data_IF_538166508626
#
_entry.id   IF_538166508626
#
_cell.length_a   1.000
_cell.length_b   1.000
_cell.length_c   1.000
_cell.angle_alpha   90.00
_cell.angle_beta   90.00
_cell.angle_gamma   90.00
#
_symmetry.space_group_name_H-M   'P 1'
#
loop_
_entity.id
_entity.type
_entity.pdbx_description
1 polymer ?
#
# COMPACT_ATOMS: atom_id res chain seq x y z
N UNK A 1 35.45 2.13 27.40
CA UNK A 1 34.55 3.20 27.69
C UNK A 1 34.31 3.45 26.13
N UNK A 2 32.50 2.70 25.95
CA UNK A 2 32.27 2.87 24.88
C UNK A 2 30.89 4.09 25.04
N UNK A 3 30.70 4.80 24.13
CA UNK A 3 29.17 6.27 24.31
C UNK A 3 28.21 5.32 24.74
N UNK A 4 27.73 5.57 25.54
CA UNK A 4 26.32 5.42 25.69
C UNK A 4 25.33 6.98 24.71
N UNK A 5 24.80 6.01 23.66
CA UNK A 5 24.06 6.18 23.23
C UNK A 5 22.46 6.04 22.78
N UNK A 6 21.88 6.95 24.24
CA UNK A 6 20.65 6.97 24.12
C UNK A 6 19.72 5.94 24.04
N UNK A 7 19.40 5.43 24.82
CA UNK A 7 18.48 4.41 25.01
C UNK A 7 17.21 5.34 25.08
N UNK A 8 16.45 5.61 23.88
CA UNK A 8 14.41 6.38 24.52
C UNK A 8 13.89 5.56 24.46
N UNK A 9 13.28 5.26 25.54
CA UNK A 9 12.19 4.13 26.15
C UNK A 9 11.70 3.25 25.42
N UNK A 10 12.02 2.35 25.43
CA UNK A 10 11.74 1.22 24.44
C UNK A 10 9.94 0.71 24.95
N UNK A 11 9.29 1.01 25.56
CA UNK A 11 8.10 0.31 26.04
C UNK A 11 7.08 1.28 25.82
N UNK A 12 7.47 2.09 25.08
CA UNK A 12 6.24 2.69 24.16
C UNK A 12 6.49 2.99 22.80
N UNK A 13 7.51 1.97 22.18
CA UNK A 13 7.42 2.20 20.53
C UNK A 13 6.08 1.38 19.92
N UNK A 14 5.50 1.82 18.77
CA UNK A 14 4.74 1.47 18.20
C UNK A 14 4.91 -0.30 17.74
N UNK A 15 3.79 -1.08 17.71
CA UNK A 15 3.79 -2.69 17.17
C UNK A 15 4.86 -2.65 16.35
N UNK A 16 4.86 -2.17 15.20
CA UNK A 16 5.05 -2.31 13.87
C UNK A 16 6.44 -2.19 14.15
N UNK A 17 7.30 -0.58 15.02
CA UNK A 17 8.56 -0.70 15.12
C UNK A 17 9.65 -1.80 15.61
N UNK A 18 8.43 -2.20 16.62
CA UNK A 18 9.03 -3.18 17.96
C UNK A 18 9.60 -4.37 17.13
N UNK A 19 8.61 -4.57 15.96
CA UNK A 19 8.41 -5.87 14.77
C UNK A 19 9.99 -5.89 14.13
N UNK A 20 9.76 -5.02 13.44
CA UNK A 20 10.80 -4.53 12.35
C UNK A 20 12.22 -4.36 13.46
N UNK A 21 12.36 -3.89 14.60
CA UNK A 21 13.96 -3.43 15.37
C UNK A 21 14.00 -4.94 15.80
N UNK A 22 12.62 -6.25 16.31
CA UNK A 22 13.48 -7.20 16.35
C UNK A 22 13.32 -8.60 15.67
N UNK A 23 12.84 -8.02 14.49
CA UNK A 23 13.14 -9.69 13.57
C UNK A 23 13.75 -9.71 12.07
N UNK A 24 14.15 -8.24 11.74
CA UNK A 24 15.09 -7.82 10.77
C UNK A 24 15.28 -6.59 10.92
N UNK A 25 15.43 -5.16 10.19
CA UNK A 25 16.16 -4.35 10.40
C UNK A 25 15.29 -3.21 11.07
N UNK A 26 15.71 -2.51 11.87
CA UNK A 26 15.35 -1.27 12.57
C UNK A 26 14.50 -0.62 11.07
N UNK A 27 13.29 0.10 11.44
CA UNK A 27 12.60 1.32 10.43
C UNK A 27 13.37 2.29 10.34
N UNK A 28 13.72 3.36 9.19
CA UNK A 28 14.15 4.83 9.13
C UNK A 28 13.44 5.30 10.36
N UNK A 29 14.48 6.05 10.69
CA UNK A 29 13.76 7.36 11.24
C UNK A 29 12.31 8.00 11.32
N UNK A 30 12.30 8.46 9.97
CA UNK A 30 10.74 9.27 8.97
C UNK A 30 9.99 8.56 9.46
N UNK A 31 9.84 7.05 9.53
CA UNK A 31 8.84 6.16 9.63
C UNK A 31 8.69 5.87 11.05
N UNK A 32 9.73 5.66 12.12
CA UNK A 32 9.96 5.39 13.42
C UNK A 32 8.73 6.69 14.18
N UNK A 33 9.57 8.04 13.29
CA UNK A 33 8.74 9.17 14.23
C UNK A 33 7.29 9.35 13.83
N UNK A 34 7.02 8.93 12.72
CA UNK A 34 5.45 8.77 11.73
C UNK A 34 4.71 8.01 13.31
N UNK A 35 5.42 6.77 12.72
CA UNK A 35 4.58 5.53 13.63
C UNK A 35 4.55 5.65 15.18
N UNK A 36 5.40 6.32 15.90
CA UNK A 36 5.15 6.63 17.12
C UNK A 36 4.39 7.90 17.75
N UNK A 37 3.68 8.45 16.66
CA UNK A 37 2.68 9.37 16.32
C UNK A 37 3.32 10.98 17.19
N UNK A 38 4.55 11.05 17.05
CA UNK A 38 5.08 12.23 17.15
C UNK A 38 4.64 13.68 16.90
N UNK A 39 4.56 14.70 17.98
CA UNK A 39 2.88 15.13 18.32
C UNK A 39 3.05 16.48 16.39
N UNK A 40 3.96 16.80 15.77
CA UNK A 40 4.10 17.32 14.43
C UNK A 40 3.20 16.09 13.83
N UNK A 41 3.18 15.51 14.10
CA UNK A 41 2.08 13.98 13.21
C UNK A 41 0.58 13.93 13.45
N UNK A 42 0.35 14.53 14.33
CA UNK A 42 -1.31 14.76 15.01
C UNK A 42 -1.64 16.06 14.21
N UNK A 43 -2.05 16.34 13.17
CA UNK A 43 -2.66 17.42 12.55
C UNK A 43 -4.61 17.28 11.54
N UNK A 44 -4.90 18.50 11.59
CA UNK A 44 -5.99 18.28 10.88
C UNK A 44 -5.53 18.29 9.18
N UNK A 45 -4.27 18.93 8.48
CA UNK A 45 -4.42 18.67 7.41
C UNK A 45 -3.20 17.38 6.91
N UNK A 46 -2.68 16.83 8.06
CA UNK A 46 -1.84 15.36 7.61
C UNK A 46 -2.57 13.97 8.14
N UNK A 47 -3.48 14.37 8.98
CA UNK A 47 -3.95 13.47 9.59
C UNK A 47 -3.43 12.85 10.92
N UNK A 48 -2.99 11.69 10.81
CA UNK A 48 -2.12 10.66 12.19
C UNK A 48 -0.58 10.32 11.63
N UNK A 49 0.00 9.61 12.22
CA UNK A 49 0.98 8.92 12.32
C UNK A 49 0.95 7.95 11.32
N UNK A 50 -0.06 6.94 11.05
CA UNK A 50 -0.65 5.97 9.99
C UNK A 50 -0.96 6.26 9.11
N UNK A 51 -1.75 7.50 8.80
CA UNK A 51 -1.90 8.27 7.70
C UNK A 51 -0.69 8.69 7.13
N UNK A 52 0.44 9.16 7.71
CA UNK A 52 1.38 9.59 6.96
C UNK A 52 2.54 8.41 6.77
N UNK A 53 2.39 7.70 7.59
CA UNK A 53 3.51 6.24 7.05
C UNK A 53 2.77 6.23 5.72
N UNK A 54 1.86 5.30 5.84
CA UNK A 54 0.93 5.13 4.24
C UNK A 54 1.16 6.04 3.16
N UNK A 55 1.18 6.88 3.32
CA UNK A 55 1.44 8.18 2.29
C UNK A 55 2.86 8.39 2.14
N UNK A 56 4.19 8.14 2.94
CA UNK A 56 5.63 8.09 2.99
C UNK A 56 5.59 6.86 1.57
N UNK A 57 4.83 5.54 2.13
CA UNK A 57 5.18 4.59 1.77
C UNK A 57 4.76 4.60 0.33
N UNK A 58 3.98 5.51 -0.32
CA UNK A 58 3.36 6.28 -1.66
C UNK A 58 4.73 6.41 -2.88
N UNK A 59 5.75 6.76 -2.12
CA UNK A 59 6.62 7.57 -2.91
C UNK A 59 7.59 6.08 -3.08
N UNK A 60 7.60 4.40 -2.94
CA UNK A 60 7.98 3.58 -3.02
C UNK A 60 7.17 2.55 -3.75
N UNK A 61 5.60 2.57 -2.93
CA UNK A 61 4.68 1.42 -4.02
C UNK A 61 4.53 2.26 -5.75
N UNK A 62 4.55 3.56 -5.58
CA UNK A 62 3.97 3.91 -7.34
C UNK A 62 5.54 4.07 -8.06
N UNK A 63 6.64 2.88 -7.78
CA UNK A 63 7.66 3.57 -8.60
C UNK A 63 7.93 1.93 -8.79
N UNK A 64 8.02 1.59 -9.95
CA UNK A 64 8.46 0.52 -10.66
C UNK A 64 9.69 -0.06 -9.94
N UNK A 65 9.86 -1.69 -9.21
CA UNK A 65 10.92 -1.87 -9.55
C UNK A 65 12.24 -1.75 -10.07
N UNK A 66 13.44 -1.83 -9.67
CA UNK A 66 14.75 -1.56 -10.58
C UNK A 66 15.36 -2.59 -9.57
N UNK A 67 16.13 -3.29 -10.39
CA UNK A 67 16.68 -4.40 -9.94
C UNK A 67 18.64 -3.69 -9.86
N UNK A 68 18.69 -2.84 -10.39
CA UNK A 68 19.78 -2.24 -10.06
C UNK A 68 19.89 -1.20 -9.19
N UNK A 69 18.54 -0.65 -8.74
CA UNK A 69 18.79 0.49 -7.51
C UNK A 69 18.39 -0.09 -6.15
N UNK A 70 19.52 0.66 -5.04
CA UNK A 70 18.68 0.04 -3.68
C UNK A 70 18.04 0.53 -2.91
N UNK A 71 17.21 1.92 -3.62
CA UNK A 71 16.67 3.07 -3.16
C UNK A 71 15.32 2.44 -2.31
N UNK A 72 14.93 1.69 -2.32
CA UNK A 72 13.54 0.83 -1.24
C UNK A 72 14.37 0.35 -0.09
N UNK A 73 15.61 0.12 0.14
CA UNK A 73 16.06 -0.18 1.33
C UNK A 73 16.62 0.64 2.33
N UNK A 74 16.21 2.22 1.64
CA UNK A 74 16.45 3.21 2.44
C UNK A 74 14.48 3.49 3.34
N UNK A 75 13.99 2.80 3.45
CA UNK A 75 12.76 1.82 4.68
C UNK A 75 13.50 1.67 5.96
N UNK A 76 14.99 1.17 5.88
CA UNK A 76 15.47 0.72 6.73
C UNK A 76 16.63 1.52 7.45
N UNK A 77 16.83 2.00 9.28
CA UNK A 77 17.72 2.87 9.59
C UNK A 77 18.99 1.56 8.97
N UNK A 78 19.98 2.67 8.87
CA UNK A 78 21.42 1.68 8.76
C UNK A 78 21.35 0.62 7.60
N UNK A 79 20.39 0.19 6.72
CA UNK A 79 20.94 -0.93 6.02
C UNK A 79 21.87 -1.06 5.57
N UNK A 80 22.85 -1.84 5.44
CA UNK A 80 24.38 -1.95 4.90
C UNK A 80 23.86 -2.70 3.28
N UNK A 81 23.58 -1.46 2.88
CA UNK A 81 23.67 -0.92 1.19
C UNK A 81 24.99 -1.77 0.22
N UNK A 82 25.82 -1.60 1.12
CA UNK A 82 27.79 -1.28 0.38
C UNK A 82 27.87 -2.89 0.61
N UNK A 83 27.53 -3.63 1.51
CA UNK A 83 27.39 -5.41 1.05
C UNK A 83 26.72 -5.86 0.15
N UNK A 84 25.70 -5.52 0.33
CA UNK A 84 24.64 -6.10 -1.17
C UNK A 84 24.82 -5.41 -2.28
N UNK A 85 25.62 -4.41 -2.45
CA UNK A 85 26.22 -3.59 -3.95
C UNK A 85 27.71 -4.77 -4.17
N UNK A 86 28.67 -4.97 -2.73
CA UNK A 86 29.86 -5.62 -3.52
C UNK A 86 29.80 -6.57 -4.04
N UNK A 87 28.55 -7.76 -3.17
CA UNK A 87 27.64 -9.12 -3.83
C UNK A 87 27.61 -8.78 -4.82
N UNK A 88 26.73 -8.17 -5.56
CA UNK A 88 26.11 -8.23 -6.69
C UNK A 88 27.32 -7.98 -8.07
N UNK A 89 28.18 -7.02 -7.46
CA UNK A 89 29.11 -6.87 -8.26
C UNK A 89 30.46 -8.26 -8.42
N UNK A 90 30.39 -9.10 -7.13
CA UNK A 90 31.25 -10.07 -7.35
C UNK A 90 30.68 -11.47 -7.69
N UNK A 91 29.74 -11.57 -7.97
CA UNK A 91 28.77 -12.72 -8.63
C UNK A 91 29.45 -13.17 -9.91
N UNK A 92 30.09 -11.77 -10.79
CA UNK A 92 30.77 -12.26 -12.62
C UNK A 92 31.79 -12.87 -12.21
N UNK A 93 32.50 -13.59 -11.12
CA UNK A 93 33.09 -14.68 -10.84
C UNK A 93 32.83 -15.86 -10.02
N UNK A 94 31.44 -16.16 -10.37
CA UNK A 94 30.49 -17.20 -9.51
C UNK A 94 29.86 -17.76 -10.21
N UNK A 95 29.51 -19.55 -9.90
CA UNK A 95 28.87 -20.11 -11.27
C UNK A 95 27.29 -19.40 -10.76
N UNK A 96 26.28 -18.73 -10.27
CA UNK A 96 25.39 -18.23 -10.38
C UNK A 96 25.05 -16.74 -10.81
N UNK A 97 23.79 -16.53 -10.87
CA UNK A 97 23.69 -15.25 -11.85
C UNK A 97 22.44 -14.61 -10.92
N UNK A 98 22.58 -13.57 -10.57
CA UNK A 98 21.75 -12.91 -9.46
C UNK A 98 21.28 -11.49 -10.72
N UNK A 99 20.30 -11.62 -11.51
CA UNK A 99 19.33 -10.21 -12.07
C UNK A 99 19.04 -9.07 -11.03
N UNK A 100 18.47 -9.54 -10.00
CA UNK A 100 17.62 -9.14 -9.33
C UNK A 100 17.93 -9.59 -7.92
N UNK A 101 18.15 -8.40 -6.99
CA UNK A 101 18.21 -8.76 -5.31
C UNK A 101 17.27 -8.96 -5.20
N UNK A 102 16.12 -8.36 -5.42
CA UNK A 102 14.87 -8.60 -4.94
C UNK A 102 14.32 -10.25 -4.80
N UNK A 103 13.90 -11.21 -3.64
CA UNK A 103 13.59 -12.37 -3.70
C UNK A 103 14.57 -13.34 -3.52
N UNK A 104 15.59 -12.89 -3.14
CA UNK A 104 16.51 -14.04 -2.82
C UNK A 104 16.29 -15.16 -2.46
N UNK A 105 15.68 -14.92 -1.16
CA UNK A 105 15.08 -16.15 -0.86
C UNK A 105 14.44 -17.26 -1.25
N UNK A 106 13.88 -16.68 -1.91
CA UNK A 106 13.01 -17.71 -3.21
C UNK A 106 13.46 -18.26 -4.65
N UNK A 107 15.00 -17.98 -4.79
CA UNK A 107 15.67 -18.38 -5.98
C UNK A 107 16.35 -19.37 -5.54
N UNK A 108 15.46 -20.60 -6.57
CA UNK A 108 16.31 -22.00 -6.73
C UNK A 108 17.85 -21.98 -6.74
N UNK A 109 18.24 -21.44 -7.74
CA UNK A 109 20.08 -21.70 -7.92
C UNK A 109 20.35 -21.05 -6.91
N UNK A 110 20.33 -20.07 -6.13
CA UNK A 110 21.12 -19.54 -5.11
C UNK A 110 20.88 -20.08 -3.41
N UNK A 111 19.66 -21.13 -3.62
CA UNK A 111 19.11 -21.95 -2.52
C UNK A 111 20.32 -23.23 -2.64
N UNK A 112 20.08 -23.40 -3.82
CA UNK A 112 21.07 -24.67 -3.93
C UNK A 112 22.64 -24.53 -4.02
N UNK A 113 23.48 -23.19 -4.97
CA UNK A 113 24.31 -22.54 -4.34
C UNK A 113 24.98 -22.57 -2.70
N UNK A 114 23.92 -22.05 -1.81
CA UNK A 114 24.10 -21.64 -0.60
C UNK A 114 24.30 -23.14 0.07
N UNK A 115 23.75 -24.34 -0.45
CA UNK A 115 24.01 -25.80 0.23
C UNK A 115 25.26 -26.04 0.17
N UNK A 116 25.61 -25.55 -1.17
CA UNK A 116 27.21 -26.75 -1.27
C UNK A 116 28.08 -25.97 -1.00
N UNK A 117 28.01 -24.06 -0.84
CA UNK A 117 29.03 -23.22 -0.50
C UNK A 117 29.16 -22.50 1.03
N UNK A 118 28.83 -23.53 1.76
CA UNK A 118 28.32 -22.65 3.34
C UNK A 118 29.51 -21.86 3.91
N UNK A 119 30.61 -22.27 3.34
CA UNK A 119 31.87 -21.64 4.35
C UNK A 119 32.62 -20.58 3.65
N UNK A 120 32.39 -20.02 2.36
CA UNK A 120 32.83 -19.17 1.06
C UNK A 120 32.72 -17.49 2.24
N UNK A 121 33.37 -17.10 1.64
CA UNK A 121 32.94 -15.09 2.16
C UNK A 121 31.79 -14.77 1.30
N UNK A 122 31.95 -15.14 -0.32
CA UNK A 122 30.29 -14.82 -0.96
C UNK A 122 29.33 -15.52 -0.47
N UNK A 123 29.51 -16.56 -0.04
CA UNK A 123 28.32 -17.13 0.54
C UNK A 123 28.04 -16.88 1.70
N UNK A 124 28.64 -16.63 2.47
CA UNK A 124 28.12 -15.96 3.65
C UNK A 124 27.03 -14.25 3.44
N UNK A 125 27.78 -13.63 2.98
CA UNK A 125 27.05 -12.32 2.24
C UNK A 125 25.99 -12.52 1.67
N UNK A 126 26.12 -13.76 0.67
CA UNK A 126 24.27 -14.19 0.23
C UNK A 126 23.45 -14.77 0.78
N UNK A 127 24.09 -15.67 2.14
CA UNK A 127 22.74 -16.35 3.06
C UNK A 127 22.43 -14.63 4.02
N UNK A 128 23.40 -13.90 4.34
CA UNK A 128 23.03 -12.87 5.32
C UNK A 128 21.77 -12.29 4.52
N UNK A 129 22.11 -11.75 3.08
CA UNK A 129 20.91 -11.21 2.12
C UNK A 129 19.92 -12.13 2.22
N UNK A 130 19.39 -13.46 1.66
CA UNK A 130 18.43 -14.26 1.73
C UNK A 130 17.86 -14.41 3.63
N UNK A 131 18.41 -14.88 4.07
CA UNK A 131 17.92 -14.54 5.71
C UNK A 131 16.91 -13.35 5.89
N UNK A 132 17.49 -12.30 5.55
CA UNK A 132 16.80 -10.69 5.85
C UNK A 132 15.52 -11.11 5.09
N UNK A 133 15.09 -11.45 4.01
CA UNK A 133 14.30 -11.42 2.85
C UNK A 133 13.55 -12.62 3.21
N UNK A 134 13.83 -13.75 3.79
CA UNK A 134 12.96 -14.74 4.24
C UNK A 134 12.34 -14.45 5.36
N UNK A 135 12.90 -13.83 6.82
CA UNK A 135 12.79 -13.07 7.65
C UNK A 135 11.36 -12.29 7.31
N UNK A 136 11.74 -11.29 6.60
CA UNK A 136 10.97 -9.75 6.46
C UNK A 136 9.18 -10.17 5.12
N UNK A 137 9.76 -11.43 4.57
CA UNK A 137 8.42 -12.33 3.97
C UNK A 137 7.83 -12.49 5.13
N UNK A 138 7.81 -13.39 6.49
CA UNK A 138 7.22 -13.62 7.51
C UNK A 138 6.53 -12.36 8.52
N UNK A 139 7.10 -11.10 8.47
CA UNK A 139 7.02 -10.04 9.11
C UNK A 139 5.74 -9.86 9.77
N UNK A 140 5.09 -9.44 8.88
CA UNK A 140 3.38 -9.23 9.24
C UNK A 140 2.95 -10.20 10.48
N UNK A 141 3.59 -11.77 10.30
CA UNK A 141 2.87 -12.68 10.83
C UNK A 141 3.32 -12.85 12.96
N UNK A 142 4.18 -11.76 12.58
CA UNK A 142 4.65 -11.20 14.39
C UNK A 142 3.67 -10.13 14.99
N UNK A 143 2.68 -9.65 14.30
CA UNK A 143 1.98 -8.70 14.49
C UNK A 143 0.70 -8.72 14.93
N UNK A 144 0.58 -8.45 16.07
CA UNK A 144 -1.36 -8.53 16.94
C UNK A 144 -2.46 -7.69 16.20
N UNK A 145 -2.27 -6.82 16.11
CA UNK A 145 -3.00 -5.39 15.55
C UNK A 145 -3.23 -5.49 14.02
N UNK A 146 -4.42 -5.49 13.52
CA UNK A 146 -5.32 -5.84 12.38
C UNK A 146 -4.26 -4.88 11.59
N UNK A 147 -4.13 -3.62 11.99
CA UNK A 147 -3.10 -2.27 11.07
C UNK A 147 -1.60 -2.37 10.99
N UNK A 148 -1.57 -3.01 11.67
CA UNK A 148 0.37 -4.04 11.85
C UNK A 148 0.57 -4.56 11.00
N UNK A 149 -0.59 -5.57 11.01
CA UNK A 149 -0.74 -6.94 10.07
C UNK A 149 -0.56 -6.49 8.49
N UNK A 150 -1.53 -4.81 8.28
CA UNK A 150 -1.43 -4.51 6.91
C UNK A 150 -0.10 -3.82 6.58
N UNK A 151 0.07 -2.86 7.58
CA UNK A 151 1.38 -1.62 6.69
C UNK A 151 2.42 -2.51 7.03
N UNK A 152 3.11 -4.23 7.70
CA UNK A 152 4.10 -4.38 7.40
C UNK A 152 4.02 -5.40 6.60
N UNK A 153 2.87 -5.82 5.88
CA UNK A 153 2.87 -6.37 4.67
C UNK A 153 3.07 -5.35 3.42
N UNK A 154 2.68 -4.30 3.98
CA UNK A 154 3.46 -2.93 2.45
C UNK A 154 4.24 -2.97 2.64
N UNK A 155 5.02 -2.77 3.86
CA UNK A 155 6.31 -2.52 4.06
C UNK A 155 7.39 -3.79 3.45
N UNK A 156 7.37 -4.76 3.77
CA UNK A 156 7.70 -6.45 3.13
C UNK A 156 7.42 -6.31 1.24
N UNK A 157 6.68 -5.81 1.30
CA UNK A 157 6.21 -6.12 -0.25
C UNK A 157 6.52 -4.93 -1.27
N UNK A 158 7.48 -3.86 -0.73
CA UNK A 158 8.23 -2.95 -1.26
C UNK A 158 9.31 -3.49 -1.44
N UNK A 159 10.28 -4.01 -1.08
CA UNK A 159 11.21 -4.99 -0.73
C UNK A 159 11.21 -6.36 -1.35
N UNK A 160 9.82 -6.85 -1.13
CA UNK A 160 9.56 -9.00 -1.38
C UNK A 160 8.54 -8.40 -3.06
N UNK A 161 8.76 -7.54 -3.94
CA UNK A 161 7.38 -7.91 -4.98
C UNK A 161 7.15 -8.94 -5.70
N UNK A 162 5.90 -8.83 -5.83
CA UNK A 162 5.27 -10.23 -6.03
C UNK A 162 4.68 -9.97 -7.81
N UNK A 163 4.37 -11.15 -8.42
CA UNK A 163 3.80 -10.68 -9.76
C UNK A 163 2.21 -11.49 -9.78
N UNK A 164 1.55 -10.89 -10.57
CA UNK A 164 0.19 -11.22 -10.76
C UNK A 164 -0.19 -12.97 -10.89
N UNK A 165 0.87 -13.28 -11.43
CA UNK A 165 0.57 -15.37 -11.62
C UNK A 165 0.60 -15.71 -10.08
N UNK A 166 1.31 -15.23 -8.84
CA UNK A 166 1.20 -16.04 -7.65
C UNK A 166 0.45 -14.98 -6.76
N UNK A 167 -0.13 -13.85 -7.14
CA UNK A 167 -0.91 -13.34 -6.22
C UNK A 167 -2.39 -13.42 -6.64
N UNK A 168 -3.09 -13.71 -7.77
CA UNK A 168 -4.07 -13.71 -8.48
C UNK A 168 -4.80 -12.43 -8.22
N UNK A 169 -3.82 -11.54 -8.08
CA UNK A 169 -4.75 -9.91 -8.00
C UNK A 169 -4.42 -9.20 -9.23
N UNK A 170 -5.59 -8.30 -10.00
CA UNK A 170 -5.37 -7.33 -10.27
C UNK A 170 -4.44 -6.59 -10.59
N UNK A 171 -3.62 -6.71 -11.50
CA UNK A 171 -2.02 -5.32 -11.83
C UNK A 171 -2.45 -4.28 -12.22
N UNK A 172 -2.22 -3.21 -11.08
CA UNK A 172 -2.56 -1.66 -11.57
C UNK A 172 -1.27 -1.40 -12.43
N UNK A 173 -1.63 -0.53 -13.25
CA UNK A 173 -0.01 0.51 -14.24
C UNK A 173 0.00 1.60 -13.63
N UNK A 174 0.81 2.02 -12.94
CA UNK A 174 1.40 3.40 -12.74
C UNK A 174 1.24 4.39 -13.44
N UNK A 175 1.11 5.85 -12.91
CA UNK A 175 1.64 7.17 -13.78
C UNK A 175 2.70 7.25 -14.14
N UNK A 176 3.27 7.95 -14.82
CA UNK A 176 4.09 8.13 -14.91
C UNK A 176 4.45 9.51 -14.45
N UNK A 177 3.56 10.53 -13.85
CA UNK A 177 3.83 11.32 -13.55
C UNK A 177 3.01 11.86 -12.23
N UNK A 178 3.78 12.34 -10.79
CA UNK A 178 2.74 12.40 -9.59
C UNK A 178 1.18 13.36 -9.78
N UNK A 179 0.46 13.27 -9.88
CA UNK A 179 -1.12 13.86 -10.10
C UNK A 179 -1.12 15.12 -9.38
N UNK A 180 -1.49 15.98 -9.54
CA UNK A 180 -1.89 17.56 -8.95
C UNK A 180 -3.28 17.53 -7.37
N UNK A 181 -3.28 16.68 -7.20
CA UNK A 181 -4.49 15.98 -6.30
C UNK A 181 -3.95 16.36 -4.94
N UNK A 182 -4.69 16.76 -4.26
CA UNK A 182 -4.74 17.10 -2.62
C UNK A 182 -5.06 15.85 -2.21
N UNK A 183 -4.53 15.59 -0.47
CA UNK A 183 -5.09 14.85 0.54
C UNK A 183 -5.54 15.72 1.03
N UNK A 184 -7.16 15.78 0.79
CA UNK A 184 -8.49 16.33 1.48
C UNK A 184 -8.83 15.30 2.48
N UNK A 185 -8.39 15.34 3.49
CA UNK A 185 -9.00 14.91 5.09
C UNK A 185 -10.39 14.37 4.89
N UNK A 186 -11.12 15.57 4.12
CA UNK A 186 -12.75 15.27 3.84
C UNK A 186 -13.05 14.21 2.36
N UNK A 187 -12.05 14.06 1.76
CA UNK A 187 -11.91 13.12 0.55
C UNK A 187 -13.02 11.66 0.63
N UNK A 188 -12.59 11.16 2.27
CA UNK A 188 -13.17 9.93 2.52
C UNK A 188 -15.02 10.31 3.50
N UNK A 189 -15.43 11.79 3.13
CA UNK A 189 -16.81 11.97 4.05
C UNK A 189 -17.34 11.24 2.44
N UNK A 190 -17.29 11.37 1.37
CA UNK A 190 -18.15 10.81 0.24
C UNK A 190 -18.23 9.37 0.27
N UNK A 191 -16.82 8.78 0.50
CA UNK A 191 -17.32 7.84 0.00
C UNK A 191 -18.09 7.13 1.40
N UNK A 192 -17.95 7.78 2.44
CA UNK A 192 -18.64 7.52 3.47
C UNK A 192 -20.23 7.23 3.01
N UNK A 193 -20.70 8.40 2.54
CA UNK A 193 -22.01 9.01 1.73
C UNK A 193 -22.82 7.80 1.24
N UNK A 194 -21.29 7.61 0.23
CA UNK A 194 -21.83 6.75 -0.99
C UNK A 194 -21.74 5.08 -0.46
N UNK A 195 -21.74 4.95 0.50
CA UNK A 195 -21.71 3.57 1.35
C UNK A 195 -22.83 3.53 2.27
N UNK A 196 -24.35 4.58 1.78
CA UNK A 196 -25.18 4.88 2.43
C UNK A 196 -26.37 5.04 1.23
N UNK A 197 -25.86 5.05 0.60
CA UNK A 197 -26.60 5.47 -0.93
C UNK A 197 -27.03 7.03 -1.20
N UNK A 198 -26.07 8.08 -0.29
CA UNK A 198 -26.09 9.08 -0.06
C UNK A 198 -25.18 9.95 -1.20
N UNK A 199 -25.58 10.31 -2.40
CA UNK A 199 -25.19 10.76 -3.52
C UNK A 199 -25.50 12.31 -3.89
N UNK A 200 -24.39 12.96 -3.41
CA UNK A 200 -25.02 14.18 -4.55
C UNK A 200 -25.02 14.98 -5.85
N UNK A 201 -26.41 15.36 -5.71
CA UNK A 201 -26.80 15.72 -7.25
C UNK A 201 -26.41 15.92 -8.22
N UNK A 202 -25.01 16.65 -7.96
CA UNK A 202 -24.12 16.89 -9.32
C UNK A 202 -23.23 15.67 -8.89
N UNK A 203 -23.03 14.51 -8.27
CA UNK A 203 -21.75 14.01 -8.12
C UNK A 203 -22.09 12.90 -8.94
N UNK A 204 -21.03 12.40 -9.41
CA UNK A 204 -21.10 10.87 -10.77
C UNK A 204 -20.23 10.26 -9.82
N UNK A 205 -20.39 8.70 -10.06
CA UNK A 205 -19.45 7.80 -9.60
C UNK A 205 -19.64 6.82 -10.74
N UNK A 206 -18.14 6.80 -11.27
CA UNK A 206 -17.51 5.39 -11.48
C UNK A 206 -16.99 4.27 -11.33
N UNK A 207 -17.73 2.68 -11.78
CA UNK A 207 -17.08 1.93 -11.26
C UNK A 207 -16.47 1.40 -11.99
N UNK A 208 -14.88 1.45 -11.52
CA UNK A 208 -14.01 0.47 -12.38
C UNK A 208 -13.50 -1.00 -12.30
N UNK A 209 -13.90 -1.82 -13.09
CA UNK A 209 -13.83 -2.94 -13.18
C UNK A 209 -12.59 -4.04 -14.41
N UNK A 210 -12.43 -5.24 -13.55
CA UNK A 210 -11.63 -6.49 -14.23
C UNK A 210 -12.25 -6.66 -15.99
N UNK A 211 -11.56 -7.47 -16.28
CA UNK A 211 -12.21 -8.24 -17.28
C UNK A 211 -13.37 -9.60 -17.27
N UNK A 212 -13.90 -9.62 -16.11
CA UNK A 212 -14.81 -10.77 -15.66
C UNK A 212 -16.16 -9.59 -14.91
N UNK A 213 -16.09 -8.29 -14.97
CA UNK A 213 -17.13 -7.41 -14.40
C UNK A 213 -17.16 -7.55 -13.08
N UNK A 214 -15.73 -7.75 -12.32
CA UNK A 214 -15.71 -7.64 -10.99
C UNK A 214 -15.25 -6.43 -10.36
N UNK A 215 -15.94 -5.82 -9.55
CA UNK A 215 -15.52 -3.84 -8.80
C UNK A 215 -13.86 -4.22 -8.56
N UNK A 216 -12.96 -3.31 -8.84
CA UNK A 216 -11.73 -3.14 -8.86
C UNK A 216 -12.09 -1.78 -7.51
N UNK A 217 -12.21 -0.35 -8.23
CA UNK A 217 -12.11 0.55 -7.45
C UNK A 217 -13.65 1.28 -7.72
N UNK A 218 -14.12 2.37 -6.73
CA UNK A 218 -15.05 3.75 -6.97
C UNK A 218 -14.73 4.76 -7.22
N UNK A 219 -14.59 5.37 -8.37
CA UNK A 219 -14.02 6.96 -8.65
C UNK A 219 -15.14 7.98 -8.09
N UNK A 220 -15.27 9.00 -7.37
CA UNK A 220 -15.88 10.23 -7.15
C UNK A 220 -15.50 11.46 -7.87
N UNK A 221 -16.46 11.62 -8.86
CA UNK A 221 -16.47 13.45 -9.56
C UNK A 221 -17.36 14.26 -9.48
N UNK A 222 -16.55 15.33 -9.18
CA UNK A 222 -17.44 16.84 -8.76
C UNK A 222 -17.86 16.53 -7.24
N UNK A 223 -16.75 15.66 -6.53
CA UNK A 223 -17.41 15.72 -4.97
C UNK A 223 -15.84 15.67 -4.05
N UNK A 224 -15.34 16.85 -4.33
CA UNK A 224 -13.78 17.25 -3.54
C UNK A 224 -12.91 17.48 -4.71
N UNK A 225 -11.96 16.36 -4.71
CA UNK A 225 -10.86 16.59 -5.44
C UNK A 225 -11.71 15.02 -6.58
N UNK A 226 -11.17 15.84 -7.81
CA UNK A 226 -11.93 14.70 -8.72
C UNK A 226 -10.88 13.99 -9.29
N UNK A 227 -11.28 13.06 -9.93
CA UNK A 227 -10.23 11.49 -9.79
C UNK A 227 -9.43 10.90 -8.80
N UNK A 228 -9.99 10.67 -7.66
CA UNK A 228 -9.81 10.21 -6.42
C UNK A 228 -10.94 8.93 -6.23
N UNK A 229 -10.27 8.01 -6.39
CA UNK A 229 -10.94 6.30 -6.36
C UNK A 229 -10.65 6.00 -4.77
N UNK A 230 -11.23 4.91 -4.06
CA UNK A 230 -11.35 4.03 -3.63
C UNK A 230 -11.50 2.31 -4.60
N UNK A 231 -10.35 1.77 -3.51
CA UNK A 231 -10.30 -0.14 -3.50
C UNK A 231 -10.88 -0.65 -3.22
N UNK A 232 -11.76 -1.10 -3.53
CA UNK A 232 -12.96 -2.07 -3.44
C UNK A 232 -12.40 -3.71 -2.91
N UNK A 233 -11.42 -3.72 -3.55
CA UNK A 233 -10.52 -5.56 -3.17
C UNK A 233 -9.04 -4.93 -3.32
N UNK A 234 -8.24 -6.28 -2.69
CA UNK A 234 -7.20 -5.62 -3.03
C UNK A 234 -6.54 -5.49 -4.57
N UNK A 235 -5.66 -4.97 -4.65
CA UNK A 235 -4.72 -5.02 -5.86
C UNK A 235 -3.29 -4.99 -6.31
N UNK A 236 -2.62 -5.08 -7.20
CA UNK A 236 -1.04 -5.59 -7.22
C UNK A 236 -0.66 -4.39 -8.26
N UNK A 237 0.40 -3.20 -7.45
CA UNK A 237 1.33 -2.30 -8.30
C UNK A 237 2.13 -2.13 -7.89
N UNK A 238 3.06 -2.26 -8.79
CA UNK A 238 4.68 -2.31 -8.91
C UNK A 238 4.71 -3.83 -8.19
N UNK A 239 4.46 -4.78 -8.08
CA UNK A 239 4.97 -5.49 -6.90
C UNK A 239 4.17 -6.00 -5.88
N UNK A 240 3.63 -4.38 -5.21
CA UNK A 240 3.43 -4.38 -3.50
C UNK A 240 1.72 -4.60 -3.77
N UNK A 241 1.11 -5.60 -3.13
CA UNK A 241 -0.23 -5.69 -2.67
C UNK A 241 -0.57 -4.69 -2.21
N UNK A 242 -1.71 -3.96 -2.70
CA UNK A 242 -2.29 -2.61 -2.14
C UNK A 242 -3.61 -3.57 -1.26
N UNK A 243 -3.89 -3.37 -0.10
CA UNK A 243 -5.09 -3.51 0.48
C UNK A 243 -6.25 -2.89 0.01
N UNK A 244 -7.83 -4.00 -0.02
CA UNK A 244 -8.77 -3.25 -0.18
C UNK A 244 -8.85 -1.42 0.80
N UNK A 245 -9.66 -0.87 -0.05
CA UNK A 245 -9.73 0.67 0.78
C UNK A 245 -8.88 1.61 0.94
N UNK A 246 -8.01 1.42 0.35
CA UNK A 246 -6.30 2.39 -0.75
C UNK A 246 -7.19 3.43 -1.49
N UNK A 247 -6.84 4.78 -1.29
CA UNK A 247 -7.34 5.62 -2.12
C UNK A 247 -6.13 5.93 -3.32
N UNK A 248 -6.66 6.39 -4.21
CA UNK A 248 -5.66 6.21 -5.47
C UNK A 248 -6.26 7.78 -6.21
N UNK A 249 -5.20 7.90 -7.18
CA UNK A 249 -5.54 8.79 -8.00
C UNK A 249 -5.92 8.61 -9.65
N UNK A 250 -6.36 8.63 -10.59
CA UNK A 250 -6.71 7.90 -11.52
C UNK A 250 -6.66 9.22 -12.97
N UNK A 251 -6.16 8.81 -13.85
CA UNK A 251 -6.40 9.23 -15.30
C UNK A 251 -6.84 8.81 -16.55
N UNK A 252 -7.69 9.29 -17.20
CA UNK A 252 -8.16 9.23 -18.43
C UNK A 252 -8.59 10.20 -19.16
N UNK A 253 -9.28 9.73 -20.35
CA UNK A 253 -9.70 10.61 -21.45
C UNK A 253 -10.78 10.82 -20.96
N UNK A 254 -11.51 12.24 -20.63
CA UNK A 254 -13.29 12.33 -20.37
C UNK A 254 -13.89 11.76 -21.59
N UNK A 255 -13.77 11.97 -22.47
CA UNK A 255 -14.39 12.08 -23.93
C UNK A 255 -14.74 10.34 -24.30
N UNK A 256 -13.79 9.79 -23.74
CA UNK A 256 -13.88 8.23 -23.97
C UNK A 256 -14.66 7.20 -23.16
N UNK A 257 -14.86 8.21 -21.47
CA UNK A 257 -15.53 7.62 -20.65
C UNK A 257 -17.47 7.56 -21.22
N UNK A 258 -17.69 7.99 -21.51
CA UNK A 258 -18.77 8.19 -22.38
C UNK A 258 -19.65 7.55 -22.69
N UNK A 259 -18.80 6.21 -23.85
CA UNK A 259 -18.94 5.29 -24.31
C UNK A 259 -19.39 4.22 -23.76
N UNK A 260 -18.66 3.95 -22.36
CA UNK A 260 -19.03 2.52 -21.33
C UNK A 260 -20.41 3.05 -20.59
N UNK A 261 -21.01 1.60 -20.26
CA UNK A 261 -22.30 1.68 -19.95
C UNK A 261 -22.74 2.64 -18.90
N UNK A 262 -23.90 3.09 -18.40
CA UNK A 262 -24.43 3.65 -17.65
C UNK A 262 -24.36 2.91 -16.09
N UNK A 263 -23.91 3.68 -15.05
CA UNK A 263 -24.64 2.76 -13.57
C UNK A 263 -26.08 3.11 -13.94
N UNK A 264 -27.05 2.00 -13.58
CA UNK A 264 -28.63 1.85 -13.31
C UNK A 264 -29.03 3.47 -12.26
N UNK A 265 -28.35 3.22 -11.27
CA UNK A 265 -28.86 3.61 -10.06
C UNK A 265 -28.81 5.65 -9.96
N UNK A 266 -27.42 5.64 -10.88
CA UNK A 266 -26.86 6.83 -10.37
C UNK A 266 -26.29 7.71 -11.32
N UNK A 267 -25.84 8.57 -12.04
CA UNK A 267 -25.16 9.00 -12.63
C UNK A 267 -23.60 8.49 -12.54
N UNK A 268 -22.99 8.57 -14.02
CA UNK A 268 -21.40 7.85 -14.09
C UNK A 268 -21.63 6.55 -14.49
N UNK A 269 -20.55 5.70 -14.94
CA UNK A 269 -20.17 4.54 -16.11
C UNK A 269 -19.55 3.64 -15.28
N UNK A 270 -19.48 2.48 -16.00
CA UNK A 270 -18.81 1.14 -15.56
C UNK A 270 -17.45 1.08 -16.61
N UNK A 271 -16.78 1.30 -15.76
CA UNK A 271 -15.30 1.55 -16.89
C UNK A 271 -14.59 0.34 -16.51
N UNK A 272 -14.02 -0.57 -18.00
CA UNK A 272 -12.64 -1.30 -17.57
C UNK A 272 -11.64 -0.97 -16.92
N UNK A 273 -10.92 -1.13 -16.19
CA UNK A 273 -9.48 -0.67 -15.53
C UNK A 273 -8.40 -0.58 -16.81
N UNK A 274 -8.90 -1.54 -18.09
CA UNK A 274 -7.78 -1.14 -19.18
C UNK A 274 -7.84 0.42 -20.07
N UNK A 275 -9.20 0.90 -19.57
CA UNK A 275 -9.38 2.17 -20.20
C UNK A 275 -8.51 3.01 -19.55
N UNK A 276 -8.50 2.87 -18.13
CA UNK A 276 -7.43 3.65 -17.17
C UNK A 276 -6.22 4.54 -17.80
N UNK A 277 -5.41 5.09 -18.18
CA UNK A 277 -4.30 5.62 -18.50
C UNK A 277 -2.75 5.43 -17.45
N UNK A 278 -3.72 5.57 -15.95
CA UNK A 278 -2.64 4.84 -15.01
C UNK A 278 -3.32 5.23 -13.38
N UNK A 279 -2.94 5.02 -12.69
CA UNK A 279 -2.98 4.78 -11.37
C UNK A 279 -2.35 5.48 -10.55
N UNK A 280 -2.62 6.15 -9.01
CA UNK A 280 -1.19 6.43 -8.33
C UNK A 280 -1.91 6.40 -7.11
N UNK A 281 -0.83 5.63 -6.28
CA UNK A 281 -1.71 5.07 -5.06
C UNK A 281 -1.34 6.73 -4.21
N UNK A 282 -2.19 7.03 -3.36
CA UNK A 282 -1.92 8.07 -2.62
C UNK A 282 -2.18 7.34 -0.96
N UNK A 283 -2.66 6.94 -0.02
CA UNK A 283 -2.50 6.83 1.49
C UNK A 283 -3.79 4.96 1.72
N UNK A 284 -3.82 4.85 2.86
CA UNK A 284 -4.79 3.81 3.19
C UNK A 284 -6.32 4.91 3.84
N UNK A 285 -7.01 4.61 3.55
CA UNK A 285 -8.29 5.08 4.33
C UNK A 285 -8.83 4.49 5.69
N UNK A 286 -9.51 5.18 6.39
CA UNK A 286 -10.35 4.36 7.64
C UNK A 286 -10.60 3.10 6.82
N UNK A 287 -11.03 3.06 5.86
CA UNK A 287 -12.28 1.83 5.65
C UNK A 287 -11.39 0.83 5.07
N UNK A 288 -10.13 0.74 4.82
CA UNK A 288 -8.75 0.18 4.94
C UNK A 288 -8.87 -1.04 6.25
N UNK A 289 -9.06 -0.62 7.73
CA UNK A 289 -9.04 -1.08 8.97
C UNK A 289 -10.57 -1.61 9.01
N UNK A 290 -10.90 -2.48 10.02
CA UNK A 290 -12.26 -2.98 10.45
C UNK A 290 -12.76 -1.70 11.51
N UNK A 291 -14.44 -1.27 11.79
CA UNK A 291 -14.84 -0.34 12.19
C UNK A 291 -14.06 -0.14 13.58
N UNK A 292 -13.72 -1.72 14.37
CA UNK A 292 -13.39 -1.76 15.99
C UNK A 292 -12.11 -1.10 16.18
N UNK A 293 -10.66 -1.15 14.98
CA UNK A 293 -9.30 -1.25 15.11
C UNK A 293 -9.29 0.38 15.08
N UNK A 294 -10.48 1.19 13.89
CA UNK A 294 -10.21 2.72 13.43
C UNK A 294 -9.82 3.53 14.65
N UNK A 295 -10.56 3.54 15.27
CA UNK A 295 -9.59 4.45 16.47
C UNK A 295 -8.50 4.41 17.00
N UNK A 296 -7.95 3.24 17.02
CA UNK A 296 -6.63 2.67 17.56
C UNK A 296 -5.83 2.73 16.44
N UNK A 297 -5.76 2.58 15.08
CA UNK A 297 -4.87 2.31 13.87
C UNK A 297 -5.12 4.08 13.77
N UNK A 298 -6.24 4.90 13.01
CA UNK A 298 -5.89 6.16 12.71
C UNK A 298 -6.07 7.05 13.65
N UNK A 299 -6.26 7.09 15.40
CA UNK A 299 -5.72 7.90 16.29
C UNK A 299 -6.65 9.46 15.78
N UNK A 300 -5.73 10.69 15.66
CA UNK A 300 -6.19 11.79 15.74
C UNK A 300 -7.27 12.43 14.51
N UNK A 301 -6.85 11.26 13.27
CA UNK A 301 -7.33 11.01 11.74
C UNK A 301 -8.90 10.60 12.11
N UNK A 302 -8.66 9.97 12.95
CA UNK A 302 -10.34 9.45 13.20
C UNK A 302 -10.95 10.20 13.53
N UNK A 303 -10.87 10.89 14.91
CA UNK A 303 -11.32 11.59 15.75
C UNK A 303 -11.63 12.09 15.61
N UNK A 304 -10.77 13.43 13.98
CA UNK A 304 -11.56 14.27 13.42
C UNK A 304 -12.30 14.21 12.55
N UNK A 305 -12.40 12.89 12.21
CA UNK A 305 -13.92 12.29 11.24
C UNK A 305 -15.46 12.23 12.39
N UNK A 306 -15.06 11.90 13.24
CA UNK A 306 -15.83 12.07 14.44
C UNK A 306 -16.58 13.27 14.66
N UNK A 307 -15.53 14.18 15.10
CA UNK A 307 -15.60 15.27 15.40
C UNK A 307 -16.47 16.20 14.32
N UNK A 308 -15.90 16.28 13.02
CA UNK A 308 -16.26 17.16 11.40
C UNK A 308 -17.96 16.26 11.55
N UNK A 309 -18.54 15.53 12.02
CA UNK A 309 -19.60 15.14 11.36
C UNK A 309 -19.73 13.92 10.34
N UNK A 310 -18.30 13.15 9.96
CA UNK A 310 -18.39 12.74 8.52
C UNK A 310 -19.37 11.80 8.61
N UNK A 311 -19.87 11.14 7.97
CA UNK A 311 -21.34 10.35 7.73
C UNK A 311 -20.62 8.88 8.17
N UNK A 312 -21.01 8.33 9.52
CA UNK A 312 -21.00 7.09 10.31
C UNK A 312 -19.69 6.41 10.49
N UNK A 313 -18.07 7.00 10.08
CA UNK A 313 -16.76 6.48 10.13
C UNK A 313 -16.40 5.52 10.86
N UNK A 314 -17.66 5.17 12.12
CA UNK A 314 -17.12 4.33 13.05
C UNK A 314 -18.25 2.96 13.30
N UNK A 315 -18.61 2.74 12.22
CA UNK A 315 -19.60 1.81 11.37
C UNK A 315 -19.82 1.25 10.51
N UNK A 316 -19.70 2.25 9.40
CA UNK A 316 -19.42 2.27 7.48
C UNK A 316 -18.47 1.31 7.52
N UNK A 317 -18.49 -0.06 6.97
CA UNK A 317 -17.64 -1.27 6.38
C UNK A 317 -17.81 -0.78 4.73
N UNK A 318 -16.25 -1.58 4.12
CA UNK A 318 -15.60 -1.37 2.95
C UNK A 318 -16.87 -2.29 2.15
N UNK A 319 -17.68 -3.35 2.75
CA UNK A 319 -18.46 -4.27 1.71
C UNK A 319 -19.67 -3.49 1.46
N UNK A 320 -20.38 -2.25 2.26
CA UNK A 320 -21.59 -1.13 1.65
C UNK A 320 -21.19 -0.89 0.18
N UNK A 321 -19.58 -0.64 0.05
CA UNK A 321 -18.90 0.31 -1.21
C UNK A 321 -19.37 -1.18 -2.27
N UNK A 322 -18.40 -2.10 -1.86
CA UNK A 322 -18.55 -3.33 -2.61
C UNK A 322 -20.25 -3.78 -2.89
N UNK A 323 -20.98 -3.62 -2.43
CA UNK A 323 -22.38 -4.05 -2.49
C UNK A 323 -22.91 -2.82 -3.31
N UNK A 324 -22.79 -1.72 -3.33
CA UNK A 324 -23.16 -0.95 -4.23
C UNK A 324 -22.79 -0.72 -5.87
N UNK A 325 -21.43 -1.34 -5.76
CA UNK A 325 -21.08 -1.52 -7.03
C UNK A 325 -21.39 -2.61 -7.65
N UNK A 326 -21.61 -4.00 -7.58
CA UNK A 326 -22.50 -5.30 -7.07
C UNK A 326 -23.42 -4.95 -8.16
N UNK A 327 -24.12 -4.20 -7.20
CA UNK A 327 -25.75 -3.82 -7.90
C UNK A 327 -25.75 -3.63 -9.11
N UNK A 328 -24.75 -2.34 -9.33
CA UNK A 328 -24.90 -1.92 -10.54
C UNK A 328 -24.51 -2.28 -12.04
N UNK A 329 -23.33 -3.17 -11.71
CA UNK A 329 -23.04 -4.58 -12.62
C UNK A 329 -24.36 -5.87 -12.88
N UNK A 330 -24.90 -5.95 -12.05
CA UNK A 330 -25.97 -6.99 -11.58
C UNK A 330 -27.23 -6.63 -12.64
N UNK A 331 -27.80 -5.37 -12.33
CA UNK A 331 -28.65 -5.19 -12.98
C UNK A 331 -28.48 -4.96 -14.81
N UNK A 332 -27.51 -4.33 -14.82
CA UNK A 332 -27.09 -4.39 -16.58
C UNK A 332 -27.54 -5.40 -17.13
N UNK A 333 -26.53 -6.49 -16.57
CA UNK A 333 -26.88 -8.16 -16.98
C UNK A 333 -28.26 -8.78 -16.88
N UNK A 334 -29.32 -7.66 -16.71
CA UNK A 334 -30.67 -8.04 -16.58
C UNK A 334 -31.51 -7.46 -17.40
N UNK A 335 -30.93 -6.39 -18.03
CA UNK A 335 -31.70 -5.82 -19.01
C UNK A 335 -31.65 -6.25 -20.38
#
# INVERSE_FOLDING_TARGET
>A
MIQEQIFVSTLNDHEIIQIFRNHVYPLSNKLTEMLNEHYTHQTERRGCGYTQATRVLGEYINIPRDAQELNDLNLFNQFDTKSLKQLLEQQSIQPIHITDWHNLDQNLEIVTFLAEHCHESFAEQLEQAVSFQKNLRHIAQHAQLEESQVLSQLIADVILPHNCHDTMLTQLHTLQEKPKVGSCPMAENFFLKIAHGKILRQGRINIIVDEQNTPLLLEKINMGDDHSCISLQPLLMNGVRIPAGALFSIHYDADTISTFPACPDFKGHIIPYTAIQGFWFLRLTTLAISPENRARAFSTHYAQQVANGLYSPGSTQLQQLVDLAQRQISELKSC
#
